data_IF_462815667159
#
_entry.id   IF_462815667159
#
_cell.length_a   1.000
_cell.length_b   1.000
_cell.length_c   1.000
_cell.angle_alpha   90.00
_cell.angle_beta   90.00
_cell.angle_gamma   90.00
#
_symmetry.space_group_name_H-M   'P 1'
#
loop_
_entity.id
_entity.type
_entity.pdbx_description
1 polymer ?
#
# COMPACT_ATOMS: atom_id res chain seq x y z
N UNK A 1 10.80 -14.64 -4.45
CA UNK A 1 12.03 -15.88 -3.78
C UNK A 1 11.57 -17.28 -3.63
N UNK A 2 11.77 -17.91 -4.72
CA UNK A 2 10.80 -19.58 -4.73
C UNK A 2 12.11 -20.00 -3.59
N UNK A 3 11.30 -20.48 -2.18
CA UNK A 3 11.93 -21.41 -1.43
C UNK A 3 11.11 -22.62 -1.40
N UNK A 4 12.11 -23.43 -1.14
CA UNK A 4 11.92 -25.28 -0.09
C UNK A 4 12.02 -25.49 0.88
N UNK A 5 11.48 -26.10 2.00
CA UNK A 5 12.36 -26.04 3.07
C UNK A 5 13.56 -27.50 2.99
N UNK A 6 13.85 -27.36 2.23
CA UNK A 6 14.97 -28.31 1.70
C UNK A 6 15.73 -28.94 2.75
N UNK A 7 16.08 -30.06 3.06
CA UNK A 7 17.27 -30.38 4.11
C UNK A 7 18.72 -31.07 3.12
N UNK A 8 19.45 -31.23 3.84
CA UNK A 8 21.07 -31.19 3.51
C UNK A 8 20.71 -32.79 2.77
N UNK A 9 20.85 -32.80 1.46
CA UNK A 9 20.80 -34.04 0.70
C UNK A 9 19.54 -34.67 -0.08
N UNK A 10 18.66 -33.79 0.32
CA UNK A 10 17.15 -34.12 -0.11
C UNK A 10 17.16 -34.27 -1.47
N UNK A 11 17.96 -33.38 -2.63
CA UNK A 11 17.71 -32.81 -4.26
C UNK A 11 17.40 -32.45 -4.22
N UNK A 12 16.31 -31.16 -3.74
CA UNK A 12 15.53 -29.58 -3.77
C UNK A 12 16.30 -29.03 -3.44
N UNK A 13 16.03 -27.85 -4.64
CA UNK A 13 16.81 -26.45 -4.66
C UNK A 13 16.11 -25.62 -3.33
N UNK A 14 17.21 -25.48 -2.49
CA UNK A 14 16.82 -24.98 -1.37
C UNK A 14 16.34 -23.66 -1.73
N UNK A 15 17.09 -22.52 -2.01
CA UNK A 15 16.49 -21.37 -2.65
C UNK A 15 16.58 -20.56 -4.07
N UNK A 16 15.92 -20.26 -4.56
CA UNK A 16 16.32 -20.22 -6.25
C UNK A 16 15.44 -18.03 -6.00
N UNK A 17 16.11 -17.48 -6.49
CA UNK A 17 16.07 -15.82 -6.43
C UNK A 17 15.40 -15.89 -7.96
N UNK A 18 13.84 -15.58 -7.74
CA UNK A 18 13.51 -15.75 -9.15
C UNK A 18 13.92 -14.40 -9.94
N UNK A 19 13.14 -14.94 -11.24
CA UNK A 19 14.44 -14.49 -12.72
C UNK A 19 13.81 -12.69 -12.50
N UNK A 20 14.82 -12.11 -12.57
CA UNK A 20 14.89 -10.14 -12.58
C UNK A 20 13.70 -9.94 -13.48
N UNK A 21 13.45 -10.13 -15.25
CA UNK A 21 12.42 -10.35 -15.79
C UNK A 21 10.61 -10.49 -15.32
N UNK A 22 11.02 -11.70 -14.16
CA UNK A 22 9.36 -12.54 -13.94
C UNK A 22 9.20 -11.05 -12.74
N UNK A 23 10.12 -10.94 -11.60
CA UNK A 23 10.08 -10.04 -10.88
C UNK A 23 9.70 -8.62 -10.99
N UNK A 24 9.78 -7.92 -12.17
CA UNK A 24 9.51 -6.72 -12.98
C UNK A 24 8.25 -7.12 -13.20
N UNK A 25 7.96 -8.28 -14.25
CA UNK A 25 6.45 -8.78 -14.31
C UNK A 25 5.60 -8.78 -13.47
N UNK A 26 5.75 -9.00 -12.18
CA UNK A 26 4.53 -9.70 -11.27
C UNK A 26 4.75 -8.28 -10.87
N UNK A 27 5.46 -6.99 -10.38
CA UNK A 27 5.55 -5.94 -9.63
C UNK A 27 4.59 -5.58 -10.55
N UNK A 28 4.64 -5.00 -12.19
CA UNK A 28 3.75 -4.37 -12.93
C UNK A 28 2.37 -5.11 -12.63
N UNK A 29 1.94 -6.46 -12.65
CA UNK A 29 0.83 -6.83 -12.31
C UNK A 29 0.29 -6.05 -11.07
N UNK A 30 1.12 -6.30 -9.75
CA UNK A 30 0.91 -5.82 -8.68
C UNK A 30 0.25 -4.34 -8.47
N UNK A 31 1.41 -3.45 -9.62
CA UNK A 31 0.71 -2.31 -9.22
C UNK A 31 -0.50 -1.71 -10.18
N UNK A 32 -0.80 -2.52 -10.92
CA UNK A 32 -1.69 -2.65 -11.95
C UNK A 32 -3.17 -2.32 -10.96
N UNK A 33 -3.34 -3.49 -9.77
CA UNK A 33 -4.36 -3.21 -8.49
C UNK A 33 -4.93 -2.19 -8.01
N UNK A 34 -3.81 -1.37 -8.03
CA UNK A 34 -3.44 0.15 -7.48
C UNK A 34 -4.70 1.19 -8.31
N UNK A 35 -4.74 0.99 -9.53
CA UNK A 35 -5.41 1.88 -10.57
C UNK A 35 -6.82 2.21 -9.85
N UNK A 36 -7.12 3.63 -10.69
CA UNK A 36 -8.74 3.78 -9.78
C UNK A 36 -9.89 2.87 -10.02
N UNK A 37 -9.42 2.16 -11.53
CA UNK A 37 -10.51 1.69 -12.02
C UNK A 37 -10.71 0.48 -11.61
N UNK A 38 -9.86 -0.49 -11.10
CA UNK A 38 -9.80 -1.50 -10.40
C UNK A 38 -10.74 -1.28 -8.72
N UNK A 39 -10.28 -0.19 -8.28
CA UNK A 39 -10.54 -0.10 -7.16
C UNK A 39 -12.12 0.64 -6.65
N UNK A 40 -12.56 1.32 -7.94
CA UNK A 40 -14.03 2.14 -7.35
C UNK A 40 -15.20 0.88 -7.79
N UNK A 41 -15.79 1.08 -6.87
CA UNK A 41 -17.29 1.21 -6.61
C UNK A 41 -17.68 1.22 -7.65
N UNK A 42 -18.78 0.05 -8.58
CA UNK A 42 -19.65 0.84 -9.98
C UNK A 42 -20.87 2.13 -8.56
N UNK A 43 -21.33 3.29 -9.69
CA UNK A 43 -22.31 3.47 -9.28
C UNK A 43 -23.96 2.87 -8.90
N UNK A 44 -24.00 1.90 -9.78
CA UNK A 44 -25.18 1.51 -9.71
C UNK A 44 -25.02 0.07 -8.39
N UNK A 45 -23.66 -0.15 -7.44
CA UNK A 45 -23.74 -0.45 -6.39
C UNK A 45 -23.54 0.15 -5.35
N UNK A 46 -23.23 1.51 -5.08
CA UNK A 46 -23.07 2.36 -4.11
C UNK A 46 -24.42 2.69 -3.92
N UNK A 47 -25.43 2.58 -5.11
CA UNK A 47 -26.82 2.92 -4.91
C UNK A 47 -27.46 2.18 -4.07
N UNK A 48 -26.72 0.60 -4.34
CA UNK A 48 -27.51 -0.56 -3.36
C UNK A 48 -27.03 -0.50 -1.73
N UNK A 49 -25.98 0.54 -1.23
CA UNK A 49 -25.71 0.13 -0.42
C UNK A 49 -26.32 1.35 0.86
N UNK A 50 -27.53 0.69 1.51
CA UNK A 50 -28.24 1.63 2.11
C UNK A 50 -27.08 2.46 3.39
N UNK A 51 -27.86 3.49 3.94
CA UNK A 51 -27.22 4.00 5.04
C UNK A 51 -27.57 3.06 6.41
N UNK A 52 -26.97 2.66 7.21
CA UNK A 52 -27.41 2.22 8.59
C UNK A 52 -27.96 2.24 9.37
N UNK A 53 -29.32 1.65 9.58
CA UNK A 53 -29.78 2.07 10.81
C UNK A 53 -29.11 2.20 11.99
N UNK A 54 -29.34 3.52 12.96
CA UNK A 54 -28.95 3.63 13.83
C UNK A 54 -28.50 2.68 14.89
N UNK A 55 -29.89 1.79 15.08
CA UNK A 55 -30.08 0.91 15.89
C UNK A 55 -28.90 -0.57 15.49
N UNK A 56 -28.54 -0.59 14.56
CA UNK A 56 -27.67 -1.52 14.91
C UNK A 56 -26.17 -0.89 14.25
N UNK A 57 -25.46 -1.37 15.52
CA UNK A 57 -23.85 -0.92 15.68
C UNK A 57 -23.24 -1.61 14.62
N UNK A 58 -21.80 -0.98 14.02
CA UNK A 58 -20.47 -1.44 13.67
C UNK A 58 -19.84 -2.28 14.23
N UNK A 59 -19.93 -3.62 13.85
CA UNK A 59 -19.09 -4.72 14.54
C UNK A 59 -18.03 -5.07 13.42
N UNK A 60 -16.92 -6.04 13.61
CA UNK A 60 -15.85 -6.19 13.22
C UNK A 60 -15.73 -6.86 10.95
N UNK A 61 -17.15 -7.24 10.90
CA UNK A 61 -17.49 -7.21 9.36
C UNK A 61 -17.40 -6.02 8.84
N UNK A 62 -17.49 -4.31 9.16
CA UNK A 62 -17.74 -3.35 8.87
C UNK A 62 -16.38 -2.47 8.09
N UNK A 63 -16.48 -1.96 7.25
CA UNK A 63 -15.31 -0.79 7.68
C UNK A 63 -15.36 0.20 8.73
N UNK A 64 -14.41 0.61 8.86
CA UNK A 64 -14.36 1.74 9.72
C UNK A 64 -14.91 3.34 8.88
N UNK A 65 -15.66 3.79 8.29
CA UNK A 65 -16.12 4.79 7.88
C UNK A 65 -15.87 5.81 8.11
N UNK A 66 -15.30 7.38 7.70
CA UNK A 66 -15.21 8.74 7.83
C UNK A 66 -16.31 9.38 7.15
N UNK A 67 -17.67 9.17 6.46
CA UNK A 67 -18.76 9.55 5.62
C UNK A 67 -19.85 9.58 6.29
N UNK A 68 -19.91 8.89 7.95
CA UNK A 68 -21.34 8.71 8.67
C UNK A 68 -22.17 8.98 8.74
N UNK A 69 -23.35 9.20 8.14
CA UNK A 69 -24.18 8.24 8.36
C UNK A 69 -23.73 7.26 6.79
N UNK A 70 -23.92 8.06 5.84
CA UNK A 70 -23.51 7.49 4.40
C UNK A 70 -22.53 6.42 4.42
N UNK A 71 -22.45 5.45 3.54
CA UNK A 71 -21.27 4.68 2.74
C UNK A 71 -19.66 5.09 2.93
N UNK A 72 -19.07 4.55 3.10
CA UNK A 72 -17.67 5.50 2.40
C UNK A 72 -17.18 5.07 1.12
N UNK A 73 -17.51 5.40 -0.25
CA UNK A 73 -16.84 4.92 -1.01
C UNK A 73 -15.34 4.55 -1.33
N UNK A 74 -14.75 5.58 -0.24
CA UNK A 74 -13.25 5.58 -0.56
C UNK A 74 -12.34 4.34 0.62
N UNK A 75 -13.07 4.52 1.37
CA UNK A 75 -12.10 3.27 2.45
C UNK A 75 -12.09 1.84 2.06
N UNK A 76 -12.76 1.14 1.19
CA UNK A 76 -12.44 0.12 0.64
C UNK A 76 -11.40 0.19 -0.41
N UNK A 77 -11.02 1.10 -1.25
CA UNK A 77 -10.04 1.61 -1.76
C UNK A 77 -8.99 1.38 -1.72
N UNK A 78 -9.21 2.38 -0.33
CA UNK A 78 -7.71 2.32 1.19
C UNK A 78 -7.72 1.26 1.32
N UNK A 79 -8.40 0.23 1.98
CA UNK A 79 -7.77 -0.98 2.28
C UNK A 79 -7.82 -1.77 1.24
N UNK A 80 -7.58 -1.93 -0.09
CA UNK A 80 -7.22 -2.81 -0.71
C UNK A 80 -6.22 -2.51 -1.52
N UNK A 81 -6.16 -0.78 -1.70
CA UNK A 81 -4.35 -0.34 -1.26
C UNK A 81 -3.83 -0.80 -0.71
N UNK A 82 -3.62 -0.60 1.14
CA UNK A 82 -3.16 -1.12 1.75
C UNK A 82 -2.82 -2.46 1.58
N UNK A 83 -3.36 -3.20 1.62
CA UNK A 83 -3.42 -4.66 1.28
C UNK A 83 -2.22 -4.45 0.30
N UNK A 84 -2.15 -4.39 -0.71
CA UNK A 84 -0.85 -4.69 -1.67
C UNK A 84 -0.14 -3.95 -1.16
N UNK A 85 0.01 -2.79 -0.95
CA UNK A 85 1.44 -1.88 -0.63
C UNK A 85 1.85 -2.33 0.58
N UNK A 86 1.15 -2.90 1.63
CA UNK A 86 2.22 -3.68 2.94
C UNK A 86 2.94 -4.64 2.78
N UNK A 87 3.10 -5.52 1.72
CA UNK A 87 3.59 -6.34 1.13
C UNK A 87 5.01 -5.90 0.24
N UNK A 88 4.74 -4.88 -0.48
CA UNK A 88 5.90 -4.22 -1.14
C UNK A 88 7.15 -3.40 -0.30
N UNK A 89 6.18 -2.50 0.59
CA UNK A 89 7.09 -1.91 1.28
C UNK A 89 7.46 -2.54 2.60
N UNK A 90 7.04 -4.22 2.96
CA UNK A 90 7.62 -4.91 3.81
C UNK A 90 9.08 -5.16 4.31
N UNK A 91 9.35 -4.71 5.62
CA UNK A 91 11.19 -4.57 5.92
C UNK A 91 11.92 -5.43 5.65
N UNK A 92 11.19 -7.01 5.52
CA UNK A 92 12.30 -8.22 5.40
C UNK A 92 12.19 -8.18 4.04
N UNK A 93 11.25 -7.92 2.81
CA UNK A 93 11.40 -7.89 1.51
C UNK A 93 12.15 -6.81 0.88
N UNK A 94 12.18 -5.44 1.91
CA UNK A 94 13.45 -4.61 1.16
C UNK A 94 14.56 -4.60 1.46
N UNK A 95 15.00 -5.77 3.03
CA UNK A 95 16.22 -6.21 3.00
C UNK A 95 17.01 -7.03 1.88
N UNK A 96 15.94 -7.97 1.71
CA UNK A 96 16.06 -9.40 0.79
C UNK A 96 16.81 -8.55 -0.64
N UNK A 97 16.08 -7.47 -0.83
CA UNK A 97 16.11 -6.53 -2.27
C UNK A 97 17.12 -5.77 -2.05
N UNK A 98 18.00 -5.32 -1.44
CA UNK A 98 18.91 -4.69 -1.20
C UNK A 98 20.39 -5.50 -1.22
N UNK A 99 20.06 -6.87 -0.84
CA UNK A 99 21.07 -8.07 -1.05
C UNK A 99 20.90 -8.79 -1.96
N UNK A 100 19.98 -8.81 -2.16
CA UNK A 100 20.28 -9.95 -3.69
C UNK A 100 20.64 -9.01 -5.09
N UNK A 101 19.96 -7.48 -5.15
CA UNK A 101 20.61 -6.09 -5.83
C UNK A 101 22.13 -6.56 -6.25
N UNK A 102 22.50 -6.50 -4.57
CA UNK A 102 23.84 -5.85 -4.56
C UNK A 102 25.08 -7.48 -4.83
N UNK A 103 24.30 -8.25 -4.52
CA UNK A 103 24.89 -9.43 -5.16
C UNK A 103 25.34 -9.98 -6.33
N UNK A 104 23.59 -9.27 -7.16
CA UNK A 104 23.78 -9.65 -8.65
C UNK A 104 22.65 -8.08 -9.09
N UNK A 105 23.58 -7.31 -9.86
CA UNK A 105 22.84 -6.34 -10.14
C UNK A 105 21.57 -6.60 -10.84
N UNK A 106 21.65 -7.47 -11.87
CA UNK A 106 20.25 -7.58 -12.65
C UNK A 106 19.38 -7.43 -12.27
N UNK A 107 18.97 -8.27 -10.67
CA UNK A 107 18.23 -8.04 -10.01
C UNK A 107 17.16 -6.78 -9.56
N UNK A 108 16.05 -6.50 -9.84
CA UNK A 108 15.35 -5.23 -8.76
C UNK A 108 16.54 -4.53 -7.45
N UNK A 109 16.57 -3.32 -7.10
CA UNK A 109 16.52 -2.78 -6.03
C UNK A 109 15.58 -2.18 -5.58
N UNK A 110 16.01 -2.62 -4.31
CA UNK A 110 15.07 -1.55 -2.95
C UNK A 110 14.44 0.09 -4.28
N UNK A 111 15.16 0.31 -4.51
CA UNK A 111 15.39 2.13 -5.13
C UNK A 111 14.12 1.84 -6.43
N UNK A 112 14.55 0.94 -7.47
CA UNK A 112 13.62 0.58 -8.21
C UNK A 112 12.11 -0.11 -7.91
N UNK A 113 11.83 -0.61 -7.11
CA UNK A 113 10.61 -1.09 -6.34
C UNK A 113 10.31 0.66 -5.85
N UNK A 114 10.43 1.29 -5.14
CA UNK A 114 10.19 2.35 -4.56
C UNK A 114 9.63 3.47 -5.56
N UNK A 115 10.55 3.42 -6.68
CA UNK A 115 10.14 4.43 -7.80
C UNK A 115 9.13 3.90 -9.02
N UNK A 116 8.99 2.47 -8.63
CA UNK A 116 7.93 2.31 -9.91
C UNK A 116 6.37 2.82 -8.89
N UNK A 117 6.47 2.25 -7.41
CA UNK A 117 5.42 2.67 -6.55
C UNK A 117 5.10 3.64 -6.48
N UNK A 118 6.29 4.65 -6.62
CA UNK A 118 5.96 6.02 -6.91
C UNK A 118 5.05 6.73 -8.10
N UNK A 119 5.95 6.04 -9.45
CA UNK A 119 5.36 6.12 -10.55
C UNK A 119 3.98 5.96 -10.88
N UNK A 120 3.20 5.00 -10.13
CA UNK A 120 2.32 4.59 -10.50
C UNK A 120 1.09 5.09 -9.53
N UNK A 121 2.08 6.11 -8.64
CA UNK A 121 0.80 6.88 -7.50
C UNK A 121 0.56 8.08 -7.70
N UNK A 122 1.56 8.53 -7.02
CA UNK A 122 1.40 10.53 -6.83
C UNK A 122 2.63 10.99 -8.00
N UNK A 123 3.16 10.18 -9.08
CA UNK A 123 3.42 10.88 -10.30
C UNK A 123 2.73 10.72 -11.18
N UNK A 124 1.99 9.82 -11.02
CA UNK A 124 0.62 9.29 -12.20
C UNK A 124 -0.32 10.44 -12.46
N UNK A 125 -0.97 10.93 -13.23
CA UNK A 125 -2.22 11.94 -13.75
C UNK A 125 -3.14 11.07 -12.33
N UNK A 126 -4.64 12.36 -11.95
CA UNK A 126 -5.46 11.44 -11.17
C UNK A 126 -6.58 11.59 -11.84
N UNK A 127 -6.95 12.69 -13.00
CA UNK A 127 -7.91 12.82 -13.97
C UNK A 127 -8.67 13.10 -13.20
N UNK A 128 -10.49 13.66 -12.76
CA UNK A 128 -11.42 14.06 -12.34
C UNK A 128 -12.46 13.37 -11.02
N UNK A 129 -12.91 13.81 -10.45
CA UNK A 129 -14.14 13.45 -9.25
C UNK A 129 -13.63 12.17 -9.36
N UNK A 130 -14.48 11.40 -9.04
CA UNK A 130 -14.42 9.91 -7.90
C UNK A 130 -13.15 9.34 -8.13
N UNK A 131 -12.77 8.88 -9.33
CA UNK A 131 -11.05 8.22 -9.59
C UNK A 131 -10.16 9.35 -8.81
N UNK A 132 -10.10 10.66 -8.99
CA UNK A 132 -9.24 10.92 -9.07
C UNK A 132 -8.72 11.10 -6.93
N UNK A 133 -10.64 11.07 -6.28
CA UNK A 133 -10.23 10.75 -5.28
C UNK A 133 -9.46 9.53 -4.71
N UNK A 134 -10.09 8.51 -5.43
CA UNK A 134 -9.56 7.00 -5.24
C UNK A 134 -7.77 7.09 -5.15
N UNK A 135 -7.32 7.63 -6.59
CA UNK A 135 -5.79 8.05 -6.83
C UNK A 135 -5.31 8.19 -5.45
N UNK A 136 -5.81 9.72 -4.81
CA UNK A 136 -5.45 10.56 -3.86
C UNK A 136 -5.48 10.02 -2.47
N UNK A 137 -6.19 8.36 -2.24
CA UNK A 137 -6.50 7.84 -1.71
C UNK A 137 -5.02 6.95 -1.59
N UNK A 138 -4.87 5.95 -2.62
CA UNK A 138 -3.82 5.71 -2.89
C UNK A 138 -2.40 5.82 -2.68
N UNK A 139 -1.96 7.11 -3.04
CA UNK A 139 -0.97 8.25 -2.83
C UNK A 139 -0.37 8.41 -1.11
N UNK A 140 -1.92 8.98 -0.58
CA UNK A 140 -1.57 8.71 0.78
C UNK A 140 -1.17 7.38 1.60
N UNK A 141 -1.57 6.16 1.41
CA UNK A 141 -1.48 4.75 1.63
C UNK A 141 0.04 4.79 1.46
N UNK A 142 0.56 4.82 0.32
CA UNK A 142 1.89 4.61 -0.48
C UNK A 142 2.64 5.46 0.42
N UNK A 143 2.61 6.63 0.44
CA UNK A 143 2.91 7.58 1.35
C UNK A 143 3.80 7.32 2.54
N UNK A 144 2.43 6.73 3.38
CA UNK A 144 2.45 6.43 5.00
C UNK A 144 3.08 4.73 4.98
N UNK A 145 3.37 4.20 3.48
CA UNK A 145 3.68 2.41 3.98
C UNK A 145 5.67 3.53 3.66
N UNK A 146 5.89 3.86 2.99
CA UNK A 146 7.17 4.42 2.59
C UNK A 146 8.02 5.11 3.78
N UNK A 147 6.67 6.17 4.71
CA UNK A 147 7.22 6.86 6.23
C UNK A 147 7.65 5.81 6.69
N UNK A 148 6.58 4.61 7.21
CA UNK A 148 6.99 3.54 8.13
C UNK A 148 7.96 2.62 7.75
N UNK A 149 8.32 1.97 6.65
CA UNK A 149 9.66 1.98 6.52
C UNK A 149 10.75 2.92 6.59
N UNK A 150 10.74 3.37 6.69
CA UNK A 150 11.55 4.52 6.71
C UNK A 150 12.40 4.69 8.25
N UNK A 151 11.26 4.50 8.87
CA UNK A 151 11.73 4.64 10.35
C UNK A 151 11.23 3.14 11.10
N UNK A 152 11.07 2.08 10.29
CA UNK A 152 10.96 0.72 11.13
C UNK A 152 12.09 -0.09 11.51
N UNK A 153 11.90 -0.22 12.89
CA UNK A 153 13.05 -0.52 13.80
C UNK A 153 13.61 -2.46 13.14
N UNK A 154 12.73 -2.79 12.33
CA UNK A 154 12.71 -3.79 11.73
C UNK A 154 13.62 -3.96 10.89
N UNK A 155 13.26 -2.84 9.59
CA UNK A 155 14.39 -2.60 8.97
C UNK A 155 15.86 -2.65 9.21
N UNK A 156 16.74 -3.03 7.72
CA UNK A 156 18.17 -2.60 7.94
C UNK A 156 18.23 -1.32 7.90
N UNK A 157 19.48 -0.66 8.40
CA UNK A 157 19.78 0.77 8.30
C UNK A 157 20.16 1.38 6.94
N UNK A 158 20.71 0.36 5.58
CA UNK A 158 20.57 0.64 4.40
C UNK A 158 19.15 0.61 3.70
N UNK A 159 18.37 0.15 3.81
CA UNK A 159 16.76 -0.09 3.65
C UNK A 159 16.10 1.07 4.44
N UNK A 160 16.25 2.11 5.43
CA UNK A 160 15.80 2.66 6.30
C UNK A 160 16.41 4.56 4.98
N UNK A 161 18.25 4.22 4.98
CA UNK A 161 18.27 5.16 4.03
C UNK A 161 18.12 5.35 2.88
N UNK A 162 17.84 4.44 2.09
CA UNK A 162 17.28 4.50 1.08
C UNK A 162 15.19 5.36 0.96
N UNK A 163 14.95 4.31 2.07
CA UNK A 163 13.45 4.71 2.05
C UNK A 163 13.55 6.39 2.09
N UNK A 164 14.64 6.62 3.27
CA UNK A 164 14.71 8.40 3.90
C UNK A 164 14.90 9.11 2.45
N UNK A 165 15.75 8.86 1.55
CA UNK A 165 16.19 9.43 0.57
C UNK A 165 15.14 9.51 -0.58
N UNK A 166 14.24 8.40 -0.49
CA UNK A 166 13.07 8.73 -1.68
C UNK A 166 12.15 9.22 -1.32
N UNK A 167 11.85 9.63 0.61
CA UNK A 167 10.87 10.73 0.49
C UNK A 167 10.97 11.88 0.32
N UNK A 168 12.70 12.21 0.38
CA UNK A 168 12.88 13.81 0.32
C UNK A 168 12.78 13.76 -1.23
N UNK A 169 13.07 12.81 -1.48
CA UNK A 169 12.32 13.18 -3.54
C UNK A 169 11.41 13.00 -3.84
N UNK A 170 10.49 12.82 -2.81
CA UNK A 170 9.18 12.50 -3.10
C UNK A 170 8.74 13.96 -2.48
N UNK A 171 9.07 14.78 -1.38
CA UNK A 171 8.85 16.28 -1.00
C UNK A 171 9.32 17.18 -1.96
N UNK A 172 10.49 17.37 -2.45
CA UNK A 172 10.96 17.72 -3.44
C UNK A 172 10.50 17.97 -4.71
N UNK A 173 9.69 16.57 -5.20
CA UNK A 173 8.86 16.59 -6.05
C UNK A 173 7.42 17.38 -6.20
N UNK A 174 6.71 16.75 -4.99
CA UNK A 174 5.60 17.54 -4.62
C UNK A 174 5.57 19.05 -3.80
N UNK A 175 6.76 19.82 -3.91
CA UNK A 175 6.99 20.87 -4.23
C UNK A 175 7.03 21.60 -5.38
N UNK A 176 7.55 20.90 -6.27
CA UNK A 176 7.38 21.43 -7.91
C UNK A 176 5.96 21.08 -8.42
N UNK A 177 5.47 20.07 -8.30
CA UNK A 177 4.18 20.07 -9.00
C UNK A 177 3.33 20.46 -7.79
N UNK A 178 2.96 20.94 -6.94
CA UNK A 178 1.90 21.97 -6.46
C UNK A 178 1.81 23.33 -6.76
N UNK A 179 3.29 23.86 -7.49
CA UNK A 179 3.48 25.00 -8.05
C UNK A 179 3.22 25.02 -9.26
N UNK A 180 2.68 23.92 -10.31
CA UNK A 180 1.60 23.76 -11.37
C UNK A 180 0.64 23.49 -10.92
N UNK A 181 0.25 22.58 -10.40
CA UNK A 181 -1.41 22.46 -10.11
C UNK A 181 -2.29 23.22 -10.23
N UNK A 182 -3.26 23.14 -11.32
CA UNK A 182 -3.99 23.85 -11.92
C UNK A 182 -5.45 23.60 -10.97
N UNK A 183 -5.90 23.09 -10.27
CA UNK A 183 -7.44 22.27 -9.86
C UNK A 183 -6.86 22.87 -7.65
N UNK A 184 -7.65 23.41 -7.23
CA UNK A 184 -7.58 23.61 -5.75
C UNK A 184 -7.58 22.64 -5.07
N UNK A 185 -7.89 21.12 -5.31
CA UNK A 185 -8.02 19.96 -4.83
C UNK A 185 -6.41 19.39 -4.99
N UNK A 186 -6.13 19.58 -6.25
CA UNK A 186 -5.15 18.85 -6.71
C UNK A 186 -3.87 19.67 -5.70
N UNK A 187 -3.84 20.64 -5.24
CA UNK A 187 -3.07 21.64 -4.78
C UNK A 187 -3.20 21.30 -3.16
N UNK A 188 -4.33 20.91 -2.64
CA UNK A 188 -4.52 20.75 -1.60
C UNK A 188 -3.81 19.21 -1.14
N UNK A 189 -3.99 18.63 -2.27
CA UNK A 189 -3.80 17.09 -1.73
C UNK A 189 -2.22 16.82 -1.73
N UNK A 190 -1.35 17.62 -2.84
CA UNK A 190 -0.28 18.03 -2.49
C UNK A 190 0.83 18.94 -1.47
N UNK A 191 0.06 19.60 -1.18
CA UNK A 191 0.24 20.37 0.02
C UNK A 191 0.56 19.66 1.37
N UNK A 192 -0.80 19.10 1.80
CA UNK A 192 -0.84 18.37 3.04
C UNK A 192 0.50 16.92 2.51
N UNK A 193 0.19 16.40 1.57
CA UNK A 193 1.24 15.37 1.74
C UNK A 193 2.71 16.09 1.68
N UNK A 194 3.26 17.29 1.31
CA UNK A 194 4.30 17.97 1.24
C UNK A 194 4.62 17.96 3.17
N UNK A 195 3.49 18.67 3.63
CA UNK A 195 3.43 19.65 4.91
C UNK A 195 3.12 18.01 5.95
N UNK A 196 2.75 16.55 5.94
CA UNK A 196 2.93 15.56 6.43
C UNK A 196 5.05 14.82 6.51
N UNK A 197 5.22 15.38 5.28
CA UNK A 197 6.98 14.93 5.42
C UNK A 197 7.64 15.38 6.08
N UNK A 198 7.50 16.95 5.78
CA UNK A 198 8.18 18.11 6.85
C UNK A 198 8.44 17.67 7.99
N UNK A 199 7.09 17.10 8.98
CA UNK A 199 7.04 17.41 9.91
C UNK A 199 6.93 16.22 10.49
N UNK A 200 7.35 14.73 9.62
CA UNK A 200 7.48 13.63 9.99
C UNK A 200 9.65 13.28 9.84
N UNK A 201 10.10 14.09 8.73
CA UNK A 201 11.39 14.52 9.11
C UNK A 201 12.13 15.51 10.11
N UNK A 202 11.17 15.68 10.84
CA UNK A 202 11.50 17.02 11.91
C UNK A 202 10.98 16.10 13.27
N UNK A 203 10.13 15.34 13.29
CA UNK A 203 10.16 14.16 14.46
C UNK A 203 9.04 13.28 14.30
N UNK A 204 9.36 11.78 13.55
CA UNK A 204 9.29 10.90 13.06
C UNK A 204 8.68 10.24 14.32
N UNK A 205 8.49 10.37 15.82
CA UNK A 205 7.57 9.59 16.76
C UNK A 205 6.61 10.63 17.29
N UNK A 206 6.63 11.68 16.45
CA UNK A 206 5.16 12.58 16.85
C UNK A 206 4.58 13.07 15.77
N UNK A 207 4.57 12.41 14.81
CA UNK A 207 3.17 12.34 13.84
C UNK A 207 2.79 10.87 13.61
N UNK A 208 1.34 11.20 14.37
CA UNK A 208 0.54 10.58 14.36
C UNK A 208 -0.39 10.67 12.86
N UNK A 209 0.81 9.78 11.72
CA UNK A 209 -0.46 9.49 10.87
C UNK A 209 -1.36 8.26 10.86
N UNK A 210 -2.65 8.75 10.38
CA UNK A 210 -3.23 7.81 10.65
C UNK A 210 -3.43 6.84 10.06
N UNK A 211 -3.04 5.42 10.32
CA UNK A 211 -2.59 4.28 9.79
C UNK A 211 -3.85 3.99 8.42
N UNK A 212 -3.61 3.49 7.44
CA UNK A 212 -4.51 2.88 6.37
C UNK A 212 -5.54 2.41 6.80
N UNK A 213 -6.47 2.20 6.20
CA UNK A 213 -7.92 1.49 6.79
C UNK A 213 -7.49 0.09 6.32
N UNK A 214 -8.06 -0.92 7.80
CA UNK A 214 -7.76 -1.90 7.20
C UNK A 214 -9.16 -2.46 6.53
N UNK A 215 -8.73 -3.92 5.83
CA UNK A 215 -10.37 -4.82 5.46
C UNK A 215 -11.30 -5.10 6.04
N UNK A 216 -12.09 -5.17 6.60
CA UNK A 216 -13.12 -6.19 7.53
C UNK A 216 -12.55 -7.43 7.51
N UNK A 217 -12.57 -8.28 8.93
CA UNK A 217 -12.06 -9.94 9.11
C UNK A 217 -12.60 -10.20 8.25
N UNK A 218 -13.83 -10.67 7.97
CA UNK A 218 -14.47 -11.45 6.69
C UNK A 218 -14.68 -12.50 7.61
N UNK A 219 -15.97 -13.21 7.20
CA UNK A 219 -16.44 -14.72 7.94
C UNK A 219 -15.13 -15.27 7.93
N UNK A 220 -15.41 -16.78 8.94
CA UNK A 220 -14.42 -17.78 9.37
C UNK A 220 -14.42 -18.63 8.26
N UNK A 221 -13.45 -19.21 7.51
CA UNK A 221 -12.80 -20.18 6.45
C UNK A 221 -12.82 -21.39 6.99
N UNK A 222 -13.62 -22.09 7.67
CA UNK A 222 -13.36 -23.13 8.16
C UNK A 222 -15.21 -23.88 8.48
N UNK A 223 -15.94 -24.61 8.21
CA UNK A 223 -16.73 -25.26 9.00
C UNK A 223 -16.00 -25.82 9.96
N UNK A 224 -16.36 -25.95 10.84
CA UNK A 224 -16.12 -27.40 12.13
C UNK A 224 -17.54 -27.68 11.97
N UNK A 225 -17.68 -28.35 10.98
CA UNK A 225 -18.86 -29.36 10.73
C UNK A 225 -18.55 -30.64 10.09
N UNK A 226 -17.69 -31.48 10.04
CA UNK A 226 -16.88 -32.53 10.16
C UNK A 226 -17.74 -33.25 11.40
N UNK A 227 -18.62 -33.71 11.41
CA UNK A 227 -19.34 -34.93 12.09
C UNK A 227 -18.91 -35.37 13.67
N UNK A 228 -19.57 -35.32 14.56
CA UNK A 228 -19.97 -36.46 15.48
C UNK A 228 -21.63 -36.93 15.69
N UNK A 229 -21.99 -38.16 14.14
CA UNK A 229 -22.42 -38.99 14.64
C UNK A 229 -22.11 -40.33 15.37
N UNK A 230 -22.12 -40.12 16.63
CA UNK A 230 -21.71 -41.29 17.74
C UNK A 230 -22.52 -41.26 19.44
N UNK A 231 -23.06 -41.58 19.73
CA UNK A 231 -24.51 -42.34 20.38
C UNK A 231 -25.12 -42.47 20.84
#
# INVERSE_FOLDING_TARGET
>A
MDYTFALRGDGQAPTQIVGPAEQRRALAAVLATLKPEALALPEPLLKMIPPRPPEYERGREHFKIRTGPAFDALVPAEAAAQNTLQFLFNPERAARLVEFHARNGENPGLEEIIDAVLAATWKSPHGSGYPAEIARTVDRVALYDLMTLSASEHASDQVRAIAALKLEELREWLAASQSAAKDAEERAHLFAAMSQIVQFQKDPKQVSVAPPAEPPDGPPIGTDDDGDGWG
#
